data_IF_501482502461
#
_entry.id   IF_501482502461
#
_cell.length_a   1.000
_cell.length_b   1.000
_cell.length_c   1.000
_cell.angle_alpha   90.00
_cell.angle_beta   90.00
_cell.angle_gamma   90.00
#
_symmetry.space_group_name_H-M   'P 1'
#
loop_
_entity.id
_entity.type
_entity.pdbx_description
1 polymer ?
#
# COMPACT_ATOMS: atom_id res chain seq x y z
N UNK A 1 -11.22 -5.73 -4.06
CA UNK A 1 -9.69 -4.62 -4.01
C UNK A 1 -10.94 -3.45 -2.61
N UNK A 2 -9.63 -2.47 -2.48
CA UNK A 2 -10.25 -1.68 -1.12
C UNK A 2 -9.31 -0.49 -1.43
N UNK A 3 -9.76 0.62 -1.26
CA UNK A 3 -9.04 2.15 -1.60
C UNK A 3 -8.47 2.41 -0.12
N UNK A 4 -7.27 2.47 -0.15
CA UNK A 4 -7.04 2.92 1.28
C UNK A 4 -6.69 4.26 1.10
N UNK A 5 -6.64 5.69 2.03
CA UNK A 5 -6.44 6.75 2.32
C UNK A 5 -5.80 7.21 3.25
N UNK A 6 -5.40 8.21 3.48
CA UNK A 6 -4.51 9.12 4.43
C UNK A 6 -2.90 8.58 3.67
N UNK A 7 -2.60 8.63 2.71
CA UNK A 7 -1.09 8.17 2.64
C UNK A 7 -0.82 9.63 1.54
N UNK A 8 0.20 10.54 2.77
CA UNK A 8 0.63 11.64 2.53
C UNK A 8 1.45 11.75 0.63
N UNK A 9 2.25 10.58 1.01
CA UNK A 9 2.79 10.61 -0.53
C UNK A 9 2.49 9.23 -1.40
N UNK A 10 1.25 9.00 -2.01
CA UNK A 10 1.33 7.73 -2.23
C UNK A 10 1.99 7.29 -3.23
N UNK A 11 2.73 7.98 -4.34
CA UNK A 11 4.36 7.32 -4.91
C UNK A 11 4.69 7.28 -4.45
N UNK A 12 5.41 7.70 -3.59
CA UNK A 12 6.49 7.34 -2.24
C UNK A 12 6.34 6.15 -1.76
N UNK A 13 5.44 5.81 -0.94
CA UNK A 13 4.59 4.25 -0.63
C UNK A 13 4.64 3.14 -1.52
N UNK A 14 3.86 3.95 -3.15
CA UNK A 14 3.56 2.77 -3.94
C UNK A 14 5.15 2.55 -4.47
N UNK A 15 6.37 3.12 -4.75
CA UNK A 15 7.44 2.61 -5.19
C UNK A 15 8.02 1.65 -3.87
N UNK A 16 7.99 2.07 -2.77
CA UNK A 16 8.30 1.38 -1.83
C UNK A 16 7.81 -0.20 -1.34
N UNK A 17 6.24 -0.10 -2.03
CA UNK A 17 5.82 -1.45 -1.60
C UNK A 17 6.44 -2.34 -2.92
N UNK A 18 6.87 -1.84 -4.46
CA UNK A 18 7.24 -2.34 -5.10
C UNK A 18 8.26 -3.02 -4.99
N UNK A 19 8.97 -1.83 -4.37
CA UNK A 19 10.87 -2.27 -3.99
C UNK A 19 10.97 -3.50 -3.15
N UNK A 20 9.67 -3.85 -2.51
CA UNK A 20 8.93 -4.79 -1.44
C UNK A 20 8.78 -6.42 -2.27
N UNK A 21 8.62 -6.03 -3.39
CA UNK A 21 7.67 -6.92 -4.28
C UNK A 21 6.37 -6.78 -4.20
N UNK A 22 6.09 -6.23 -3.25
CA UNK A 22 4.69 -5.78 -3.44
C UNK A 22 3.63 -4.72 -4.84
N UNK A 23 3.02 -5.46 -5.53
CA UNK A 23 2.65 -4.56 -6.68
C UNK A 23 1.31 -3.95 -6.45
N UNK A 24 1.27 -2.88 -5.82
CA UNK A 24 -0.31 -2.22 -5.34
C UNK A 24 -0.67 -0.87 -7.12
N UNK A 25 -1.49 -0.75 -7.17
CA UNK A 25 -1.88 0.12 -7.89
C UNK A 25 -2.41 1.92 -7.41
N UNK A 26 -1.34 2.58 -8.02
CA UNK A 26 -2.11 4.18 -8.01
C UNK A 26 -2.93 4.30 -8.86
N UNK A 27 -4.14 5.15 -8.50
CA UNK A 27 -5.09 5.55 -9.22
C UNK A 27 -5.35 6.92 -9.48
N UNK A 28 -4.18 7.94 -9.33
CA UNK A 28 -4.31 9.01 -9.62
C UNK A 28 -5.21 9.69 -8.74
N UNK A 29 -5.54 9.28 -7.34
CA UNK A 29 -6.60 10.39 -6.69
C UNK A 29 -5.51 10.60 -5.66
N UNK A 30 -5.54 11.81 -5.52
CA UNK A 30 -4.84 12.15 -3.96
C UNK A 30 -5.13 11.29 -2.68
N UNK A 31 -3.91 11.39 -2.10
CA UNK A 31 -3.54 10.90 -1.00
C UNK A 31 -4.15 9.06 -1.11
N UNK A 32 -3.93 8.21 -1.69
CA UNK A 32 -4.58 6.90 -1.97
C UNK A 32 -3.54 6.48 -2.38
N UNK A 33 -3.78 4.78 -2.21
CA UNK A 33 -3.70 3.66 -3.03
C UNK A 33 -4.74 2.80 -3.15
N UNK A 34 -4.56 2.04 -4.20
CA UNK A 34 -5.86 0.94 -4.38
C UNK A 34 -5.29 -0.69 -4.46
N UNK A 35 -5.78 -1.42 -3.36
CA UNK A 35 -4.84 -2.68 -2.97
C UNK A 35 -6.14 -3.52 -3.22
N UNK A 36 -5.97 -4.96 -4.12
CA UNK A 36 -6.60 -6.13 -4.28
C UNK A 36 -6.21 -6.81 -3.12
N UNK A 37 -7.29 -7.46 -2.65
CA UNK A 37 -6.91 -8.33 -1.41
C UNK A 37 -7.04 -9.72 -2.46
N UNK A 38 -5.79 -10.50 -2.01
CA UNK A 38 -5.28 -11.47 -2.68
C UNK A 38 -5.74 -12.47 -1.69
N UNK A 39 -4.77 -13.92 -1.44
CA UNK A 39 -4.10 -14.17 -0.29
C UNK A 39 -4.42 -13.87 1.13
N UNK A 40 -4.73 -14.45 1.99
CA UNK A 40 -4.38 -14.09 3.48
C UNK A 40 -2.66 -13.97 3.33
N UNK A 41 -1.81 -14.61 2.89
CA UNK A 41 -0.28 -14.54 3.54
C UNK A 41 -0.25 -13.20 2.88
N UNK A 42 -0.63 -13.30 1.36
CA UNK A 42 -0.31 -11.44 0.47
C UNK A 42 -1.34 -10.29 1.36
N UNK A 43 -2.15 -10.73 1.85
CA UNK A 43 -2.75 -9.42 2.77
C UNK A 43 -2.10 -8.85 3.54
N UNK A 44 -1.67 -10.09 4.51
CA UNK A 44 -0.76 -9.78 5.54
C UNK A 44 0.75 -9.13 5.49
N UNK A 45 1.37 -9.39 4.24
CA UNK A 45 2.27 -9.10 3.86
C UNK A 45 1.98 -7.12 3.43
N UNK A 46 1.09 -7.29 2.99
CA UNK A 46 0.46 -5.63 2.38
C UNK A 46 0.32 -5.13 3.76
N UNK A 47 -0.01 -5.11 4.69
CA UNK A 47 -0.66 -4.77 6.21
C UNK A 47 0.75 -4.65 6.59
N UNK A 48 1.43 -5.02 7.00
CA UNK A 48 3.00 -4.97 7.49
C UNK A 48 3.64 -4.35 6.82
N UNK A 49 3.77 -3.95 5.64
CA UNK A 49 4.65 -2.79 4.80
C UNK A 49 4.28 -1.74 5.02
N UNK A 50 2.91 -1.61 4.51
CA UNK A 50 2.13 -0.31 4.92
C UNK A 50 2.52 0.19 6.61
N UNK A 51 2.25 -0.84 7.66
CA UNK A 51 2.44 -0.22 8.86
C UNK A 51 3.63 0.30 9.28
N UNK A 52 4.71 -0.37 8.40
CA UNK A 52 6.20 -0.15 8.47
C UNK A 52 6.37 1.24 8.01
N UNK A 53 5.82 1.66 6.64
CA UNK A 53 5.79 2.80 5.98
C UNK A 53 5.51 3.87 5.99
N UNK A 54 4.12 3.78 7.19
CA UNK A 54 3.00 4.94 7.75
C UNK A 54 3.58 5.55 8.89
N UNK A 55 4.81 4.56 9.25
CA UNK A 55 5.02 4.57 10.92
C UNK A 55 4.51 4.62 11.94
N UNK A 56 3.29 3.78 11.76
CA UNK A 56 1.96 3.59 12.75
C UNK A 56 2.79 2.16 13.73
N UNK A 57 3.57 3.20 14.98
CA UNK A 57 3.58 1.68 16.07
C UNK A 57 2.44 1.87 16.70
#
# INVERSE_FOLDING_TARGET
FILVGGIENPDAVWNALLERGILVRNVGIPNTLRITAGTESETTAVIEAMAELLGTK
#
